data_IF_691580272892
#
_entry.id   IF_691580272892
#
_cell.length_a   1.000
_cell.length_b   1.000
_cell.length_c   1.000
_cell.angle_alpha   90.00
_cell.angle_beta   90.00
_cell.angle_gamma   90.00
#
_symmetry.space_group_name_H-M   'P 1'
#
loop_
_entity.id
_entity.type
_entity.pdbx_description
1 polymer ?
#
# COMPACT_ATOMS: atom_id res chain seq x y z
N UNK A 1 -21.78 -9.18 3.65
CA UNK A 1 -21.52 -8.06 4.06
C UNK A 1 -20.89 -7.90 5.58
N UNK A 2 -19.33 -7.84 5.55
CA UNK A 2 -18.74 -8.08 6.76
C UNK A 2 -17.82 -6.65 7.71
N UNK A 3 -18.37 -6.11 8.79
CA UNK A 3 -17.20 -5.26 9.14
C UNK A 3 -15.83 -5.45 9.81
N UNK A 4 -14.70 -4.96 9.20
CA UNK A 4 -13.48 -5.33 9.55
C UNK A 4 -12.95 -4.07 10.64
N UNK A 5 -12.66 -4.63 11.85
CA UNK A 5 -12.29 -3.78 12.78
C UNK A 5 -10.96 -4.46 13.39
N UNK A 6 -9.97 -3.37 13.77
CA UNK A 6 -8.72 -3.51 13.92
C UNK A 6 -7.99 -3.54 15.52
N UNK A 7 -7.23 -3.22 15.81
CA UNK A 7 -7.32 -2.52 17.09
C UNK A 7 -8.03 -0.86 17.49
N UNK A 8 -8.44 -0.27 18.59
CA UNK A 8 -9.18 0.91 18.74
C UNK A 8 -9.06 1.91 18.37
N UNK A 9 -7.48 2.05 17.54
CA UNK A 9 -7.37 3.41 16.98
C UNK A 9 -7.27 3.22 15.13
N UNK A 10 -7.48 2.00 14.64
CA UNK A 10 -7.70 1.25 13.26
C UNK A 10 -9.27 2.47 12.64
N UNK A 11 -8.93 2.72 11.40
CA UNK A 11 -9.89 2.64 10.47
C UNK A 11 -10.80 1.82 10.47
N UNK A 12 -12.75 1.75 10.44
CA UNK A 12 -13.28 1.12 10.57
C UNK A 12 -13.81 0.74 8.66
N UNK A 13 -13.19 -0.54 8.63
CA UNK A 13 -13.30 -0.74 6.84
C UNK A 13 -14.73 -2.11 6.64
N UNK A 14 -15.24 -1.81 5.80
CA UNK A 14 -16.15 -2.41 5.17
C UNK A 14 -15.88 -3.53 4.08
N UNK A 15 -16.14 -4.91 4.35
CA UNK A 15 -15.62 -6.05 2.95
C UNK A 15 -17.27 -6.19 2.53
N UNK A 16 -17.28 -6.23 1.37
CA UNK A 16 -18.18 -6.80 0.42
C UNK A 16 -17.86 -7.87 -0.69
N UNK A 17 -18.41 -9.13 0.07
CA UNK A 17 -17.84 -10.37 -0.70
C UNK A 17 -19.05 -10.08 -2.23
N UNK A 18 -18.61 -10.34 -3.22
CA UNK A 18 -18.96 -10.18 -4.49
C UNK A 18 -19.48 -11.66 -4.83
N UNK A 19 -20.51 -12.62 -5.19
CA UNK A 19 -20.62 -14.02 -5.50
C UNK A 19 -21.12 -14.15 -7.00
N UNK A 20 -20.85 -15.08 -7.82
CA UNK A 20 -21.11 -15.59 -8.80
C UNK A 20 -22.37 -16.53 -8.61
N UNK A 21 -23.57 -16.85 -9.28
CA UNK A 21 -24.35 -17.61 -9.51
C UNK A 21 -24.02 -18.35 -10.57
N UNK A 22 -23.59 -19.82 -10.29
CA UNK A 22 -23.85 -20.76 -11.17
C UNK A 22 -24.58 -21.80 -11.61
N UNK A 23 -24.72 -22.55 -12.87
CA UNK A 23 -25.96 -23.31 -13.17
C UNK A 23 -25.76 -24.55 -12.01
N UNK A 24 -26.89 -24.84 -11.31
CA UNK A 24 -27.04 -25.59 -10.47
C UNK A 24 -27.22 -25.19 -9.09
N UNK A 25 -27.57 -23.78 -9.20
CA UNK A 25 -27.98 -23.15 -7.36
C UNK A 25 -26.59 -23.19 -6.52
N UNK A 26 -25.23 -23.71 -6.95
CA UNK A 26 -24.22 -23.42 -5.91
C UNK A 26 -23.67 -21.59 -6.71
N UNK A 27 -23.26 -21.02 -5.26
CA UNK A 27 -22.18 -19.63 -5.98
C UNK A 27 -20.94 -19.87 -5.39
N UNK A 28 -20.35 -18.98 -6.40
CA UNK A 28 -18.32 -18.94 -6.16
C UNK A 28 -18.18 -17.52 -6.05
N UNK A 29 -17.05 -16.85 -5.15
CA UNK A 29 -16.46 -15.57 -4.91
C UNK A 29 -16.30 -15.08 -6.54
N UNK A 30 -16.99 -14.10 -6.94
CA UNK A 30 -16.10 -13.37 -7.99
C UNK A 30 -15.63 -12.53 -7.73
N UNK A 31 -15.84 -11.72 -6.49
CA UNK A 31 -14.86 -10.50 -6.04
C UNK A 31 -14.90 -10.08 -4.60
N UNK A 32 -14.02 -9.17 -4.46
CA UNK A 32 -14.04 -8.59 -3.11
C UNK A 32 -13.69 -7.08 -3.37
N UNK A 33 -14.64 -6.10 -2.54
CA UNK A 33 -14.59 -4.92 -2.21
C UNK A 33 -14.12 -4.43 -0.87
N UNK A 34 -13.69 -4.04 -1.01
CA UNK A 34 -13.42 -3.31 0.54
C UNK A 34 -13.50 -1.60 0.60
N UNK A 35 -14.30 -1.12 1.26
CA UNK A 35 -14.16 0.70 1.74
C UNK A 35 -13.95 0.56 3.47
N UNK A 36 -13.28 1.62 2.99
CA UNK A 36 -12.12 2.44 4.34
C UNK A 36 -12.36 3.82 4.57
N UNK A 37 -12.97 3.81 5.59
CA UNK A 37 -13.68 5.50 6.33
C UNK A 37 -12.37 5.92 7.14
N UNK A 38 -11.73 7.20 7.50
CA UNK A 38 -11.36 7.52 8.17
C UNK A 38 -12.07 8.32 9.02
N UNK A 39 -11.74 8.36 10.59
CA UNK A 39 -12.63 9.10 11.12
C UNK A 39 -12.12 10.50 10.80
N UNK A 40 -13.71 11.32 11.05
CA UNK A 40 -13.47 12.79 10.54
C UNK A 40 -12.32 13.61 11.39
N UNK A 41 -12.26 13.24 12.59
CA UNK A 41 -11.09 14.16 13.74
C UNK A 41 -9.72 13.88 12.90
N UNK A 42 -9.07 12.92 12.41
CA UNK A 42 -7.62 12.29 11.88
C UNK A 42 -7.88 13.53 10.86
N UNK A 43 -9.19 13.78 9.73
CA UNK A 43 -8.64 14.88 8.94
C UNK A 43 -9.21 15.74 8.84
N UNK A 44 -9.80 16.57 10.40
CA UNK A 44 -9.59 18.03 10.11
C UNK A 44 -8.24 18.79 10.02
N UNK A 45 -7.40 18.02 9.80
CA UNK A 45 -6.05 18.79 9.16
C UNK A 45 -5.95 19.08 8.04
N UNK A 46 -6.44 18.25 7.34
CA UNK A 46 -6.87 18.88 5.71
C UNK A 46 -7.26 19.46 5.03
N UNK A 47 -7.19 20.78 4.70
CA UNK A 47 -7.83 21.81 4.32
C UNK A 47 -9.12 22.09 3.13
N UNK A 48 -9.01 20.50 2.27
CA UNK A 48 -9.44 20.35 1.11
C UNK A 48 -10.88 19.88 1.92
N UNK A 49 -11.47 19.58 2.76
CA UNK A 49 -12.29 18.43 3.67
C UNK A 49 -12.99 19.77 3.94
N UNK A 50 -13.72 20.74 3.51
CA UNK A 50 -14.70 21.91 3.36
C UNK A 50 -16.13 21.54 2.46
N UNK A 51 -16.67 20.00 3.01
CA UNK A 51 -17.96 20.06 2.66
C UNK A 51 -18.42 19.07 3.15
N UNK A 52 -19.79 18.82 2.77
CA UNK A 52 -20.85 17.84 3.71
C UNK A 52 -20.99 16.27 3.12
N UNK A 53 -20.22 15.95 3.02
CA UNK A 53 -19.53 14.30 2.32
C UNK A 53 -19.60 13.68 3.39
N UNK A 54 -20.11 12.53 3.60
CA UNK A 54 -19.22 11.54 4.13
C UNK A 54 -18.02 10.60 3.44
N UNK A 55 -16.82 10.72 3.43
CA UNK A 55 -15.91 10.50 2.69
C UNK A 55 -15.52 9.15 3.02
N UNK A 56 -15.64 8.31 1.67
CA UNK A 56 -14.89 6.64 2.05
C UNK A 56 -13.68 7.08 0.90
N UNK A 57 -12.49 7.45 1.48
CA UNK A 57 -11.50 7.88 0.45
C UNK A 57 -10.44 7.01 0.06
N UNK A 58 -10.71 5.60 0.34
CA UNK A 58 -10.40 4.33 -0.09
C UNK A 58 -11.22 3.09 -0.77
N UNK A 59 -11.25 2.74 -1.52
CA UNK A 59 -11.64 1.35 -2.31
C UNK A 59 -10.89 0.56 -2.74
N UNK A 60 -10.79 -0.93 -2.29
CA UNK A 60 -10.28 -1.52 -3.06
C UNK A 60 -10.83 -2.56 -3.42
N UNK A 61 -10.42 -2.92 -4.76
CA UNK A 61 -11.27 -3.80 -5.44
C UNK A 61 -10.31 -5.31 -5.99
N UNK A 62 -10.84 -6.42 -5.50
CA UNK A 62 -9.93 -7.18 -6.04
C UNK A 62 -11.23 -8.37 -7.14
N UNK A 63 -11.19 -8.18 -8.29
CA UNK A 63 -11.85 -8.67 -9.29
C UNK A 63 -11.49 -9.06 -10.02
N UNK A 64 -11.53 -9.89 -11.08
CA UNK A 64 -11.32 -9.39 -12.85
C UNK A 64 -12.00 -8.07 -13.23
N UNK A 65 -10.54 -7.09 -14.28
CA UNK A 65 -10.76 -5.68 -14.80
C UNK A 65 -12.33 -5.64 -14.88
N UNK A 66 -13.06 -6.11 -15.25
CA UNK A 66 -13.90 -5.99 -16.38
C UNK A 66 -14.88 -5.88 -15.21
N UNK A 67 -15.09 -7.09 -14.14
CA UNK A 67 -16.34 -7.18 -12.66
C UNK A 67 -15.64 -5.55 -11.85
N UNK A 68 -14.42 -5.22 -11.85
CA UNK A 68 -14.13 -4.37 -11.15
C UNK A 68 -14.38 -3.13 -11.54
N UNK A 69 -14.55 -2.79 -12.77
CA UNK A 69 -15.15 -1.75 -13.37
C UNK A 69 -16.90 -1.27 -13.35
N UNK A 70 -17.33 -2.58 -13.71
CA UNK A 70 -18.92 -2.17 -13.21
C UNK A 70 -18.98 -2.02 -11.68
N UNK A 71 -18.12 -2.74 -10.85
CA UNK A 71 -18.64 -2.60 -9.60
C UNK A 71 -18.06 -0.85 -8.91
N UNK A 72 -17.01 -0.23 -9.62
CA UNK A 72 -16.65 1.11 -9.63
C UNK A 72 -17.78 2.12 -10.03
N UNK A 73 -18.44 1.73 -11.38
CA UNK A 73 -19.22 2.89 -12.08
C UNK A 73 -20.38 2.59 -11.29
N UNK A 74 -21.13 1.23 -10.87
CA UNK A 74 -22.64 1.17 -9.81
C UNK A 74 -22.13 2.22 -8.51
N UNK A 75 -20.89 2.06 -8.13
CA UNK A 75 -20.62 3.09 -7.16
C UNK A 75 -20.99 4.70 -6.90
N UNK A 76 -20.05 5.29 -8.30
CA UNK A 76 -20.37 6.19 -8.61
C UNK A 76 -21.85 6.88 -9.00
N UNK A 77 -22.04 5.70 -9.56
CA UNK A 77 -24.20 6.18 -9.79
C UNK A 77 -24.99 5.56 -8.86
N UNK A 78 -24.78 5.45 -7.80
CA UNK A 78 -25.25 4.65 -6.67
C UNK A 78 -25.35 6.19 -5.32
N UNK A 79 -23.97 6.51 -5.21
CA UNK A 79 -23.38 7.45 -4.23
C UNK A 79 -23.29 8.75 -4.65
N UNK A 80 -23.69 8.80 -5.75
CA UNK A 80 -22.77 10.43 -6.57
C UNK A 80 -21.58 10.58 -6.13
N UNK A 81 -20.86 9.82 -6.59
CA UNK A 81 -19.33 10.38 -5.97
C UNK A 81 -18.63 9.20 -7.23
N UNK A 82 -16.99 9.83 -7.51
CA UNK A 82 -16.12 9.54 -8.47
C UNK A 82 -15.01 8.54 -7.66
N UNK A 83 -14.66 7.84 -8.36
CA UNK A 83 -13.91 6.87 -7.97
C UNK A 83 -12.59 7.22 -9.25
N UNK A 84 -11.30 7.58 -8.31
CA UNK A 84 -9.92 7.60 -8.99
C UNK A 84 -9.19 6.83 -8.21
N UNK A 85 -8.13 6.03 -10.00
CA UNK A 85 -7.11 5.68 -9.35
C UNK A 85 -6.17 6.06 -8.77
N UNK A 86 -5.62 5.57 -7.13
CA UNK A 86 -4.43 6.48 -6.53
C UNK A 86 -2.70 6.33 -7.16
N UNK A 87 -2.79 7.32 -7.08
CA UNK A 87 -1.32 7.17 -7.77
C UNK A 87 -0.45 7.53 -6.16
N UNK A 88 1.17 6.70 -6.40
CA UNK A 88 1.92 7.17 -5.12
C UNK A 88 3.39 7.88 -5.59
N UNK A 89 3.41 8.62 -4.88
CA UNK A 89 4.48 9.67 -5.26
C UNK A 89 5.93 8.79 -5.29
N UNK A 90 7.05 9.38 -5.46
CA UNK A 90 8.20 8.75 -5.64
C UNK A 90 8.80 8.70 -3.57
N UNK A 91 8.46 9.94 -2.83
CA UNK A 91 8.74 9.88 -1.69
C UNK A 91 7.52 9.09 -1.06
N UNK A 92 6.18 8.77 -1.17
CA UNK A 92 5.38 8.12 -0.12
C UNK A 92 5.93 6.28 -0.31
N UNK A 93 6.27 6.18 -1.90
CA UNK A 93 7.24 4.48 -2.13
C UNK A 93 8.40 4.71 -1.03
N UNK A 94 8.85 5.73 -0.86
CA UNK A 94 10.36 6.03 0.38
C UNK A 94 9.76 5.43 1.08
N UNK A 95 9.06 6.67 2.50
CA UNK A 95 7.97 6.11 3.36
C UNK A 95 7.37 4.79 3.26
N UNK A 96 7.25 3.93 2.37
CA UNK A 96 6.48 2.62 2.84
C UNK A 96 7.29 1.73 2.88
N UNK A 97 8.42 2.03 1.85
CA UNK A 97 10.01 1.42 2.10
C UNK A 97 10.62 1.35 3.48
N UNK A 98 10.57 2.56 4.16
CA UNK A 98 11.37 2.43 5.40
C UNK A 98 10.21 1.85 6.65
N UNK A 99 8.88 2.77 6.45
CA UNK A 99 8.44 2.42 7.81
C UNK A 99 8.00 1.41 8.02
N UNK A 100 7.69 0.22 6.44
CA UNK A 100 7.24 -1.45 6.71
C UNK A 100 8.43 -2.07 6.13
N UNK A 101 9.71 -1.62 6.15
CA UNK A 101 10.89 -2.38 6.30
C UNK A 101 11.27 -4.01 6.98
N UNK A 102 10.73 -3.18 8.10
CA UNK A 102 10.72 -4.47 8.99
C UNK A 102 9.62 -5.24 9.68
N UNK A 103 9.06 -6.13 9.80
CA UNK A 103 7.82 -6.04 10.85
C UNK A 103 8.42 -6.34 12.48
N UNK A 104 7.38 -6.19 13.32
CA UNK A 104 7.75 -5.91 14.86
C UNK A 104 8.39 -7.01 15.13
N UNK A 105 9.12 -7.48 16.24
CA UNK A 105 9.71 -8.93 16.08
C UNK A 105 8.89 -9.59 16.86
N UNK A 106 7.89 -9.93 16.87
CA UNK A 106 6.98 -11.08 17.34
C UNK A 106 6.60 -12.31 16.64
N UNK A 107 6.61 -11.80 15.12
CA UNK A 107 6.41 -12.92 14.24
C UNK A 107 7.68 -13.30 13.53
N UNK A 108 8.21 -14.52 13.65
CA UNK A 108 8.99 -15.42 13.02
C UNK A 108 8.67 -15.47 11.53
N UNK A 109 7.39 -16.06 11.21
CA UNK A 109 6.96 -16.26 9.86
C UNK A 109 7.06 -14.91 8.75
N UNK A 110 6.81 -13.53 9.32
CA UNK A 110 6.94 -12.16 8.82
C UNK A 110 8.51 -12.52 8.66
N UNK A 111 9.41 -12.57 9.96
CA UNK A 111 10.87 -11.93 10.23
C UNK A 111 11.38 -12.40 8.77
N UNK A 112 10.88 -13.51 8.31
CA UNK A 112 11.73 -13.79 7.14
C UNK A 112 11.47 -13.36 5.23
N UNK A 113 10.60 -12.23 5.23
CA UNK A 113 10.31 -11.62 4.26
C UNK A 113 11.32 -10.41 3.34
N UNK A 114 11.87 -10.21 2.88
CA UNK A 114 12.75 -9.70 2.26
C UNK A 114 12.38 -8.25 2.06
N UNK A 115 12.67 -6.89 2.33
CA UNK A 115 12.32 -5.78 1.79
C UNK A 115 12.77 -5.80 0.56
N UNK A 116 12.23 -5.56 -0.80
CA UNK A 116 12.27 -5.62 -1.85
C UNK A 116 12.00 -3.93 -3.03
N UNK A 117 12.87 -3.59 -3.42
CA UNK A 117 12.41 -2.46 -4.24
C UNK A 117 12.72 -2.50 -5.82
N UNK A 118 12.02 -2.36 -6.02
CA UNK A 118 11.91 -2.33 -7.70
C UNK A 118 11.75 -1.20 -8.59
N UNK A 119 12.98 -0.75 -9.32
CA UNK A 119 13.02 0.50 -10.25
C UNK A 119 12.83 0.38 -11.49
N UNK A 120 12.17 1.34 -12.20
CA UNK A 120 12.20 1.32 -13.43
C UNK A 120 13.62 2.29 -13.79
N UNK A 121 14.05 1.44 -15.31
CA UNK A 121 15.29 2.48 -15.45
C UNK A 121 14.68 3.00 -16.81
N UNK A 122 14.96 4.27 -16.81
CA UNK A 122 15.10 5.06 -18.44
C UNK A 122 16.17 4.57 -19.57
N UNK A 123 15.19 4.39 -20.65
CA UNK A 123 16.05 4.13 -21.95
C UNK A 123 15.13 3.37 -22.92
N UNK A 124 15.95 2.69 -23.74
CA UNK A 124 15.28 1.90 -25.64
C UNK A 124 14.54 1.15 -25.17
N UNK A 125 14.64 0.51 -23.60
CA UNK A 125 13.47 -0.93 -23.61
C UNK A 125 14.70 -1.82 -23.67
N UNK A 126 16.73 -2.08 -23.30
CA UNK A 126 17.11 -3.17 -23.11
C UNK A 126 17.35 -3.72 -21.59
N UNK A 127 17.35 -2.97 -21.06
CA UNK A 127 17.34 -3.08 -20.00
C UNK A 127 15.87 -1.86 -18.82
N UNK A 128 14.96 -2.90 -18.66
CA UNK A 128 13.41 -2.34 -18.17
C UNK A 128 13.38 -1.91 -16.85
N UNK A 129 13.79 -2.81 -15.99
CA UNK A 129 13.95 -2.90 -14.58
C UNK A 129 14.99 -3.23 -13.59
N UNK A 130 15.12 -2.95 -12.67
CA UNK A 130 16.29 -3.27 -11.58
C UNK A 130 15.56 -3.88 -10.26
N UNK A 131 15.16 -4.76 -9.58
CA UNK A 131 15.25 -5.51 -8.33
C UNK A 131 16.13 -5.64 -7.44
N UNK A 132 15.96 -4.73 -6.16
CA UNK A 132 17.35 -4.76 -5.05
C UNK A 132 15.91 -5.65 -3.91
N UNK A 133 16.70 -6.74 -3.40
CA UNK A 133 15.86 -7.66 -2.22
C UNK A 133 16.98 -7.35 -1.40
N UNK A 134 16.65 -7.35 0.32
CA UNK A 134 17.78 -7.20 1.24
C UNK A 134 16.94 -7.71 2.52
N UNK A 135 17.45 -8.93 3.12
CA UNK A 135 17.14 -9.84 4.30
C UNK A 135 16.66 -9.00 5.39
N UNK A 136 15.70 -9.56 5.64
CA UNK A 136 15.43 -8.47 7.14
C UNK A 136 15.96 -8.74 8.55
N UNK A 137 17.17 -9.26 8.36
CA UNK A 137 18.49 -9.08 9.40
C UNK A 137 19.28 -8.12 9.21
N UNK A 138 19.43 -7.57 7.80
CA UNK A 138 20.03 -6.53 7.33
C UNK A 138 19.63 -5.46 7.37
N UNK A 139 18.31 -5.62 7.36
CA UNK A 139 17.27 -4.15 7.56
C UNK A 139 17.22 -3.67 9.06
N UNK A 140 16.97 -4.81 9.76
CA UNK A 140 16.88 -4.65 10.94
C UNK A 140 18.28 -3.54 11.85
N UNK A 141 19.63 -4.28 11.26
CA UNK A 141 20.53 -3.90 11.94
C UNK A 141 20.74 -2.43 11.07
N UNK A 142 20.45 -2.05 9.91
CA UNK A 142 20.28 -1.31 9.27
C UNK A 142 19.27 0.30 10.24
N UNK A 143 18.31 -0.21 10.28
CA UNK A 143 17.34 0.43 11.11
C UNK A 143 18.20 0.88 12.62
N UNK A 144 18.21 -0.30 13.34
CA UNK A 144 19.14 0.25 14.56
C UNK A 144 20.49 1.31 14.52
N UNK A 145 20.65 1.17 13.20
CA UNK A 145 22.61 2.06 13.26
C UNK A 145 21.38 3.50 12.79
N UNK A 146 19.74 3.53 12.08
CA UNK A 146 19.65 5.00 11.47
C UNK A 146 18.64 5.37 12.55
N UNK A 147 18.36 4.62 14.04
CA UNK A 147 17.72 5.06 14.85
C UNK A 147 18.19 6.73 15.90
N UNK A 148 16.99 7.48 15.87
CA UNK A 148 17.07 9.00 16.39
C UNK A 148 17.01 10.02 15.17
N UNK A 149 16.95 9.50 14.05
CA UNK A 149 16.89 10.58 12.74
C UNK A 149 15.94 10.57 12.54
N UNK A 150 15.56 12.03 12.06
CA UNK A 150 13.98 12.60 11.68
C UNK A 150 13.98 12.55 10.19
N UNK A 151 14.75 11.75 9.62
CA UNK A 151 14.82 11.54 7.83
C UNK A 151 14.04 10.23 8.00
N UNK A 152 12.65 10.53 7.58
CA UNK A 152 11.93 9.29 7.09
C UNK A 152 11.93 8.31 6.04
N UNK A 153 13.30 8.68 5.28
CA UNK A 153 13.80 8.35 3.93
C UNK A 153 15.41 7.84 3.68
N UNK A 154 16.10 8.01 5.06
CA UNK A 154 17.15 7.51 5.61
C UNK A 154 17.39 5.96 5.32
N UNK A 155 16.49 5.22 5.65
CA UNK A 155 16.53 4.14 5.40
C UNK A 155 16.74 3.34 3.64
N UNK A 156 16.07 4.23 2.57
CA UNK A 156 16.06 3.93 1.41
C UNK A 156 17.46 4.87 0.67
N UNK A 157 17.58 5.96 1.07
CA UNK A 157 19.11 6.16 1.03
C UNK A 157 20.57 5.47 1.18
N UNK A 158 20.29 4.97 2.66
CA UNK A 158 21.22 4.08 3.18
C UNK A 158 21.60 2.95 1.98
N UNK A 159 20.26 2.21 1.50
CA UNK A 159 20.26 0.68 0.74
C UNK A 159 21.07 1.82 -0.77
N UNK A 160 20.41 2.87 -1.16
CA UNK A 160 20.50 3.41 -2.38
C UNK A 160 22.22 3.29 -2.82
N UNK A 161 22.83 4.15 -1.36
CA UNK A 161 24.08 4.35 -1.27
C UNK A 161 24.93 3.05 -1.28
N UNK A 162 24.62 1.85 -0.60
CA UNK A 162 25.49 1.02 -0.67
C UNK A 162 25.39 0.04 -1.76
N UNK A 163 23.98 -0.04 -2.70
CA UNK A 163 24.06 -1.14 -3.85
C UNK A 163 24.97 0.23 -4.91
N UNK A 164 24.80 1.67 -5.03
CA UNK A 164 25.69 2.45 -5.75
C UNK A 164 27.37 1.82 -5.37
N UNK A 165 27.53 1.53 -4.43
CA UNK A 165 29.06 1.75 -3.81
C UNK A 165 29.49 -0.26 -4.29
N UNK A 166 28.26 -0.93 -4.51
CA UNK A 166 28.85 -2.22 -5.04
C UNK A 166 28.53 -2.74 -5.92
N UNK A 167 27.55 -1.88 -6.73
CA UNK A 167 27.68 -2.50 -8.18
C UNK A 167 28.00 -1.10 -8.82
N UNK A 168 28.30 -0.17 -8.79
CA UNK A 168 28.62 0.87 -9.84
C UNK A 168 27.60 1.49 -9.93
N UNK A 169 26.09 1.30 -9.75
CA UNK A 169 24.91 1.84 -10.59
C UNK A 169 23.67 2.65 -9.89
N UNK A 170 23.93 3.79 -9.94
CA UNK A 170 23.10 5.04 -9.53
C UNK A 170 21.67 4.65 -9.36
N UNK A 171 20.80 4.09 -8.38
CA UNK A 171 19.81 4.06 -8.08
C UNK A 171 18.29 5.36 -8.31
N UNK A 172 19.07 6.37 -7.64
CA UNK A 172 18.53 7.77 -7.30
C UNK A 172 18.36 8.43 -9.18
N UNK A 173 18.67 7.57 -10.34
CA UNK A 173 18.49 8.37 -11.50
C UNK A 173 17.36 7.34 -12.00
N UNK A 174 17.31 6.49 -11.12
CA UNK A 174 15.89 5.46 -11.66
C UNK A 174 14.55 6.32 -11.12
N UNK A 175 13.30 5.81 -11.33
CA UNK A 175 11.82 5.45 -10.21
C UNK A 175 12.16 4.36 -9.59
N UNK A 176 11.97 4.61 -8.33
CA UNK A 176 10.86 3.74 -7.80
C UNK A 176 9.41 3.36 -8.05
N UNK A 177 9.45 1.95 -8.60
CA UNK A 177 8.13 1.97 -9.35
C UNK A 177 7.22 0.63 -8.22
N UNK A 178 7.87 -0.04 -8.02
CA UNK A 178 7.27 -0.99 -6.90
C UNK A 178 7.88 -0.88 -6.05
N UNK A 179 7.46 -1.37 -4.42
CA UNK A 179 8.20 -1.81 -3.05
C UNK A 179 7.26 -3.07 -2.43
N UNK A 180 7.90 -4.16 -2.31
CA UNK A 180 7.73 -5.07 -1.28
C UNK A 180 8.03 -5.27 -0.29
N UNK A 181 7.12 -5.37 1.09
CA UNK A 181 6.97 -5.40 2.40
C UNK A 181 7.37 -6.96 2.72
N UNK A 182 7.16 -6.89 4.28
CA UNK A 182 6.54 -8.23 4.74
C UNK A 182 5.14 -8.74 4.51
N UNK A 183 4.50 -6.93 4.63
CA UNK A 183 2.85 -7.65 5.16
C UNK A 183 2.07 -6.63 2.81
N UNK A 184 2.81 -6.39 2.24
CA UNK A 184 2.40 -5.89 1.00
C UNK A 184 3.52 -5.41 -0.16
N UNK A 185 3.13 -5.84 -1.50
CA UNK A 185 3.51 -5.61 -2.69
C UNK A 185 2.95 -4.63 -2.69
N UNK A 186 3.21 -2.93 -3.30
CA UNK A 186 2.75 -2.03 -4.20
C UNK A 186 3.58 -1.25 -4.95
N UNK A 187 2.48 -1.29 -6.13
CA UNK A 187 3.47 -0.11 -7.76
C UNK A 187 2.79 1.19 -7.10
N UNK A 188 3.37 2.05 -7.58
CA UNK A 188 3.36 3.36 -7.85
C UNK A 188 1.90 4.14 -8.61
N UNK A 189 1.72 2.81 -9.25
CA UNK A 189 0.11 3.11 -9.80
C UNK A 189 -0.97 2.42 -8.92
N UNK A 190 -0.81 2.61 -7.56
CA UNK A 190 -1.81 2.26 -6.69
C UNK A 190 -2.33 0.71 -6.58
N UNK A 191 -2.12 -0.34 -7.28
CA UNK A 191 -1.73 -1.87 -6.92
C UNK A 191 -1.40 -2.29 -5.92
N UNK A 192 -2.19 -3.16 -5.29
CA UNK A 192 -1.17 -3.43 -4.03
C UNK A 192 -1.71 -4.74 -4.33
N UNK A 193 -0.72 -5.88 -3.56
CA UNK A 193 -1.18 -7.30 -3.10
C UNK A 193 -0.96 -7.75 -1.80
N UNK A 194 -1.56 -7.62 -1.34
CA UNK A 194 -1.54 -8.01 0.23
C UNK A 194 -0.75 -9.28 0.49
N UNK A 195 -0.23 -9.37 1.30
CA UNK A 195 0.49 -11.04 2.02
C UNK A 195 -0.43 -11.73 3.04
N UNK A 196 -0.54 -12.88 2.83
CA UNK A 196 -1.00 -14.03 3.87
C UNK A 196 -0.25 -13.19 5.38
N UNK A 197 -1.19 -12.82 6.11
CA UNK A 197 -0.63 -12.47 7.29
C UNK A 197 -1.33 -13.76 8.31
N UNK A 198 -0.25 -13.75 9.64
CA UNK A 198 -1.34 -14.85 10.74
C UNK A 198 -2.79 -13.76 11.57
N UNK A 199 -3.51 -14.44 11.90
CA UNK A 199 -4.50 -14.13 12.16
C UNK A 199 -4.33 -12.81 13.29
N UNK A 200 -3.39 -12.81 13.93
CA UNK A 200 -3.12 -11.56 15.15
C UNK A 200 -2.57 -10.39 13.73
N UNK A 201 -2.13 -10.06 12.77
CA UNK A 201 -1.58 -9.45 12.44
C UNK A 201 -2.87 -8.99 10.66
N UNK A 202 -3.73 -8.98 11.41
CA UNK A 202 -5.03 -8.06 10.34
C UNK A 202 -4.61 -6.54 10.65
N UNK A 203 -3.87 -6.36 11.87
CA UNK A 203 -3.81 -5.32 11.85
C UNK A 203 -2.92 -4.22 10.85
N UNK A 204 -1.46 -5.26 10.35
CA UNK A 204 -0.68 -4.86 8.83
C UNK A 204 -1.64 -4.49 7.85
N UNK A 205 -2.72 -5.25 7.76
CA UNK A 205 -3.39 -4.47 6.52
C UNK A 205 -4.53 -3.39 6.56
N UNK A 206 -5.19 -3.10 7.87
CA UNK A 206 -5.90 -1.96 7.88
C UNK A 206 -4.31 -0.76 8.49
N UNK A 207 -3.71 -1.21 9.03
CA UNK A 207 -2.33 -0.14 9.09
C UNK A 207 -2.20 0.25 7.85
N UNK A 208 -1.51 -1.01 6.62
CA UNK A 208 -1.72 -0.29 5.39
C UNK A 208 -2.69 0.95 4.85
N UNK A 209 -4.14 0.21 5.24
CA UNK A 209 -5.19 0.95 4.67
C UNK A 209 -5.30 2.44 5.28
N UNK A 210 -4.86 2.39 6.68
CA UNK A 210 -4.96 3.52 7.40
C UNK A 210 -4.03 4.69 6.67
N UNK A 211 -2.87 4.32 6.03
CA UNK A 211 -1.99 5.12 5.57
C UNK A 211 -2.25 5.47 4.11
N UNK A 212 -2.98 4.43 3.28
CA UNK A 212 -2.87 4.65 1.72
C UNK A 212 -4.34 5.92 2.26
N UNK A 213 -5.01 5.52 2.93
CA UNK A 213 -6.60 6.91 3.58
C UNK A 213 -5.45 7.88 3.67
N UNK A 214 -4.26 8.25 4.46
CA UNK A 214 -3.61 9.40 4.66
C UNK A 214 -3.17 10.30 3.33
N UNK A 215 -2.52 9.18 2.41
CA UNK A 215 -2.29 9.58 1.23
C UNK A 215 -3.20 10.08 0.36
N UNK A 216 -4.15 9.56 0.00
CA UNK A 216 -5.24 9.65 -0.33
C UNK A 216 -5.97 10.67 -0.23
N UNK A 217 -6.03 11.67 0.84
CA UNK A 217 -6.38 12.68 1.53
C UNK A 217 -5.53 13.97 1.60
N UNK A 218 -4.15 13.49 1.37
CA UNK A 218 -3.09 15.05 1.10
C UNK A 218 -3.70 15.82 -0.34
N UNK A 219 -3.18 17.03 0.06
CA UNK A 219 -3.52 17.92 -0.92
C UNK A 219 -1.98 17.50 -1.59
N UNK A 220 -2.83 17.60 -3.15
CA UNK A 220 -1.38 17.58 -4.39
C UNK A 220 -0.12 18.27 -4.27
N UNK A 221 1.19 17.88 -4.12
CA UNK A 221 2.19 18.22 -4.24
C UNK A 221 2.35 18.83 -5.44
N UNK A 222 1.92 20.26 -5.36
CA UNK A 222 2.28 21.52 -6.62
C UNK A 222 3.84 21.59 -6.95
#
# INVERSE_FOLDING_TARGET
MQLLRGCDDDATALSIAITRQQAGGKSSLAGRMVLCSVGIGQLAKVERVRAPFAHLPLVLVKASAALARTILHWLEETFDCAVTPMALTPQDMAWIATEWAAPAATDKALAQRPLTLQYGVPGDGSLQTISYSVDPASIRALQERLAGGDDDTALLRALEKHFAAEFSVDLTKMTLARVGTYAVYIGADGRAKFLPLPDTCATATLHALKYFTYVATRPPTT
#
